data_IF_483103921956
#
_entry.id   IF_483103921956
#
_cell.length_a   1.000
_cell.length_b   1.000
_cell.length_c   1.000
_cell.angle_alpha   90.00
_cell.angle_beta   90.00
_cell.angle_gamma   90.00
#
_symmetry.space_group_name_H-M   'P 1'
#
loop_
_entity.id
_entity.type
_entity.pdbx_description
1 polymer ?
#
# COMPACT_ATOMS: atom_id res chain seq x y z
N UNK A 1 2.21 -26.80 2.42
CA UNK A 1 2.90 -25.40 2.77
C UNK A 1 1.94 -24.99 3.48
N UNK A 2 1.45 -24.39 4.75
CA UNK A 2 0.53 -23.68 4.60
C UNK A 2 1.19 -21.90 4.89
N UNK A 3 0.23 -21.44 3.95
CA UNK A 3 -0.17 -20.09 3.81
C UNK A 3 0.47 -19.50 4.70
N UNK A 4 1.77 -19.09 4.21
CA UNK A 4 2.52 -17.67 5.01
C UNK A 4 1.52 -16.61 5.07
N UNK A 5 0.94 -16.15 6.26
CA UNK A 5 0.38 -14.89 6.31
C UNK A 5 0.95 -14.03 5.87
N UNK A 6 0.88 -13.70 4.56
CA UNK A 6 0.49 -12.03 3.63
C UNK A 6 -0.93 -12.02 3.93
N UNK A 7 -1.05 -10.54 4.98
CA UNK A 7 -2.15 -10.09 5.22
C UNK A 7 -2.61 -10.22 4.43
N UNK A 8 -3.85 -11.52 4.93
CA UNK A 8 -4.89 -12.11 3.84
C UNK A 8 -5.88 -10.99 3.54
N UNK A 9 -5.72 -9.74 2.58
CA UNK A 9 -6.07 -9.32 2.34
C UNK A 9 -7.04 -10.03 0.88
N UNK A 10 -7.44 -11.23 1.28
CA UNK A 10 -8.06 -11.40 0.04
C UNK A 10 -9.59 -11.53 -0.36
N UNK A 11 -10.42 -10.96 0.29
CA UNK A 11 -11.25 -9.91 0.13
C UNK A 11 -11.30 -9.13 -0.90
N UNK A 12 -10.21 -8.16 -1.27
CA UNK A 12 -9.90 -7.21 -2.29
C UNK A 12 -9.55 -8.27 -3.42
N UNK A 13 -9.60 -9.57 -3.06
CA UNK A 13 -8.77 -10.62 -4.36
C UNK A 13 -9.59 -11.37 -5.00
N UNK A 14 -11.47 -11.59 -4.81
CA UNK A 14 -11.95 -12.16 -5.84
C UNK A 14 -11.93 -11.55 -7.35
N UNK A 15 -10.71 -10.46 -7.33
CA UNK A 15 -11.26 -10.31 -8.96
C UNK A 15 -9.99 -11.30 -9.26
N UNK A 16 -10.00 -11.54 -11.04
CA UNK A 16 -9.02 -12.21 -11.43
C UNK A 16 -7.74 -12.20 -11.43
N UNK A 17 -6.95 -12.85 -11.52
CA UNK A 17 -5.48 -13.21 -11.42
C UNK A 17 -5.09 -11.95 -12.15
N UNK A 18 -4.33 -11.11 -12.85
CA UNK A 18 -3.99 -10.12 -13.36
C UNK A 18 -3.87 -8.42 -12.32
N UNK A 19 -5.53 -8.93 -11.95
CA UNK A 19 -5.62 -7.67 -10.97
C UNK A 19 -5.44 -7.99 -9.62
N UNK A 20 -5.20 -9.49 -9.08
CA UNK A 20 -4.69 -9.45 -7.68
C UNK A 20 -3.52 -9.50 -7.98
N UNK A 21 -2.37 -9.29 -8.73
CA UNK A 21 -1.00 -9.24 -9.20
C UNK A 21 -0.61 -8.23 -8.95
N UNK A 22 -1.65 -7.03 -9.35
CA UNK A 22 -1.10 -5.84 -10.07
C UNK A 22 -1.50 -5.05 -8.51
N UNK A 23 -2.46 -5.44 -7.65
CA UNK A 23 -2.93 -4.16 -6.05
C UNK A 23 -1.85 -5.08 -5.00
N UNK A 24 -1.74 -6.44 -5.33
CA UNK A 24 -0.67 -6.52 -4.74
C UNK A 24 0.94 -5.81 -4.73
N UNK A 25 1.33 -5.88 -6.30
CA UNK A 25 2.25 -5.20 -6.35
C UNK A 25 1.93 -3.82 -6.10
N UNK A 26 0.81 -2.91 -6.11
CA UNK A 26 1.03 -1.82 -5.70
C UNK A 26 0.83 -1.49 -4.33
N UNK A 27 0.27 -2.25 -3.29
CA UNK A 27 0.28 -2.56 -1.93
C UNK A 27 1.98 -2.35 -1.50
N UNK A 28 2.87 -3.61 -2.22
CA UNK A 28 3.75 -3.97 -1.70
C UNK A 28 5.25 -2.50 -2.41
N UNK A 29 4.55 -1.90 -3.37
CA UNK A 29 5.32 -0.95 -4.38
C UNK A 29 5.06 0.66 -3.47
N UNK A 30 4.11 0.81 -3.42
CA UNK A 30 3.47 2.14 -2.06
C UNK A 30 4.45 2.29 -1.15
N UNK A 31 4.77 1.31 -0.01
CA UNK A 31 5.91 1.39 0.81
C UNK A 31 7.31 2.05 0.36
N UNK A 32 7.65 1.09 -0.43
CA UNK A 32 9.22 1.42 -0.75
C UNK A 32 9.08 2.70 -1.49
N UNK A 33 7.77 3.34 -2.35
CA UNK A 33 8.19 4.37 -2.67
C UNK A 33 8.24 5.99 -1.91
N UNK A 34 7.62 5.07 -1.19
CA UNK A 34 7.34 6.24 0.36
C UNK A 34 8.28 6.28 1.51
N UNK A 35 9.17 5.15 1.41
CA UNK A 35 10.69 5.17 2.11
C UNK A 35 11.47 6.40 1.22
N UNK A 36 11.32 5.65 -0.50
CA UNK A 36 12.36 6.81 -0.93
C UNK A 36 12.38 7.91 -0.98
N UNK A 37 11.19 8.17 -1.05
CA UNK A 37 10.51 9.83 -0.71
C UNK A 37 11.05 10.36 0.67
N UNK A 38 11.08 9.92 1.96
CA UNK A 38 11.23 9.62 2.98
C UNK A 38 13.15 10.18 3.45
N UNK A 39 13.84 9.00 2.85
CA UNK A 39 15.18 9.20 2.86
C UNK A 39 15.28 10.47 1.80
N UNK A 40 15.18 10.64 0.96
CA UNK A 40 15.11 12.38 0.41
C UNK A 40 14.98 12.93 0.91
N UNK A 41 13.52 12.88 1.83
CA UNK A 41 13.51 14.28 3.03
C UNK A 41 14.35 14.18 3.87
N UNK A 42 14.94 13.30 4.38
CA UNK A 42 15.85 13.08 5.57
C UNK A 42 17.07 13.87 4.94
N UNK A 43 17.30 13.42 3.75
CA UNK A 43 18.97 14.09 3.37
C UNK A 43 18.81 15.24 2.86
N UNK A 44 17.89 16.05 3.26
CA UNK A 44 17.65 17.50 2.86
C UNK A 44 17.82 18.27 4.36
N UNK A 45 17.53 17.45 5.46
CA UNK A 45 18.00 17.75 6.94
C UNK A 45 16.38 18.14 7.43
N UNK A 46 15.34 17.63 6.71
CA UNK A 46 13.79 17.69 7.49
C UNK A 46 13.71 16.67 8.17
N UNK A 47 13.26 16.54 9.17
CA UNK A 47 13.32 15.60 10.63
C UNK A 47 12.04 15.08 10.18
N UNK A 48 11.08 14.82 9.74
CA UNK A 48 10.05 14.38 8.92
C UNK A 48 10.54 13.14 8.44
N UNK A 49 11.38 13.13 7.84
CA UNK A 49 11.37 11.63 6.89
C UNK A 49 12.07 10.37 8.03
N UNK A 50 13.10 10.75 8.74
CA UNK A 50 12.90 9.93 9.52
C UNK A 50 11.64 9.03 10.19
N UNK A 51 10.72 9.78 10.46
CA UNK A 51 9.50 9.61 11.33
C UNK A 51 8.81 8.96 10.15
N UNK A 52 9.20 9.27 9.21
CA UNK A 52 7.92 8.78 7.99
C UNK A 52 8.73 7.15 7.83
N UNK A 53 10.36 6.89 7.45
CA UNK A 53 10.69 5.85 7.13
C UNK A 53 10.36 5.16 8.34
N UNK A 54 10.42 5.30 9.64
CA UNK A 54 10.34 4.78 10.44
C UNK A 54 8.60 3.78 10.68
N UNK A 55 7.40 4.60 10.19
CA UNK A 55 6.19 4.06 9.66
C UNK A 55 6.12 2.93 8.81
N UNK A 56 6.91 3.28 7.53
CA UNK A 56 7.25 2.85 7.34
C UNK A 56 8.23 1.12 6.80
N UNK A 57 8.85 1.01 8.02
CA UNK A 57 9.54 -0.07 8.75
C UNK A 57 8.53 -0.78 9.36
N UNK A 58 7.32 -0.18 10.51
CA UNK A 58 6.52 -0.51 11.41
C UNK A 58 5.77 -1.65 10.43
N UNK A 59 5.15 -0.83 9.25
CA UNK A 59 4.05 -0.91 8.45
C UNK A 59 4.53 -2.63 7.34
N UNK A 60 5.78 -2.44 6.79
CA UNK A 60 6.49 -3.96 6.70
C UNK A 60 6.50 -5.20 7.64
N UNK A 61 6.89 -4.76 8.87
CA UNK A 61 7.01 -5.82 10.17
C UNK A 61 5.94 -6.05 10.14
N UNK A 62 4.54 -5.36 10.11
CA UNK A 62 3.11 -5.85 9.82
C UNK A 62 2.86 -6.81 9.00
N UNK A 63 2.90 -6.48 7.90
CA UNK A 63 2.81 -6.79 6.66
C UNK A 63 3.73 -8.16 6.26
N UNK A 64 4.73 -8.65 7.07
CA UNK A 64 5.67 -9.36 6.64
C UNK A 64 5.40 -9.94 8.18
N UNK A 65 4.75 -10.11 8.77
CA UNK A 65 4.53 -10.77 10.00
C UNK A 65 4.52 -11.96 9.86
N UNK A 66 5.92 -12.86 10.53
CA UNK A 66 5.74 -13.95 9.62
C UNK A 66 4.79 -15.25 10.47
N UNK A 67 3.90 -14.73 11.59
CA UNK A 67 3.60 -16.08 12.38
C UNK A 67 1.70 -15.67 12.07
N UNK A 68 1.04 -16.46 11.84
CA UNK A 68 -0.70 -17.11 11.87
C UNK A 68 -1.13 -15.90 12.44
N UNK A 69 -1.71 -14.84 12.33
CA UNK A 69 -3.06 -14.66 12.92
C UNK A 69 -4.03 -16.01 13.59
N UNK A 70 -4.74 -15.48 14.67
CA UNK A 70 -5.51 -16.43 15.08
C UNK A 70 -6.90 -15.86 14.36
N UNK A 71 -7.92 -16.63 13.85
CA UNK A 71 -9.11 -16.83 12.49
C UNK A 71 -9.92 -15.27 13.34
N UNK A 72 -9.82 -15.10 14.45
CA UNK A 72 -10.53 -14.05 15.52
C UNK A 72 -10.15 -12.87 14.82
N UNK A 73 -8.55 -12.33 14.80
CA UNK A 73 -7.46 -11.39 15.23
C UNK A 73 -7.62 -11.20 13.31
N UNK A 74 -7.92 -12.18 11.72
CA UNK A 74 -7.87 -11.67 10.82
C UNK A 74 -8.67 -10.51 10.58
N UNK A 75 -9.69 -10.49 11.12
CA UNK A 75 -10.53 -8.99 10.53
C UNK A 75 -10.38 -7.72 10.88
N UNK A 76 -9.62 -7.55 12.12
CA UNK A 76 -9.25 -6.67 13.27
C UNK A 76 -7.56 -6.19 12.35
N UNK A 77 -6.93 -7.39 12.03
CA UNK A 77 -5.25 -7.43 11.12
C UNK A 77 -5.87 -6.66 9.72
N UNK A 78 -7.07 -7.03 8.66
CA UNK A 78 -7.10 -6.67 7.72
C UNK A 78 -7.46 -4.81 8.00
N UNK A 79 -8.21 -4.57 8.98
CA UNK A 79 -8.47 -2.98 9.54
C UNK A 79 -7.51 -2.35 9.73
N UNK A 80 -6.34 -2.78 10.27
CA UNK A 80 -5.08 -2.57 11.19
C UNK A 80 -4.13 -2.47 9.67
N UNK A 81 -3.76 -2.95 8.56
CA UNK A 81 -3.65 -2.98 7.72
C UNK A 81 -3.85 -1.96 6.71
N UNK A 82 -5.51 -1.51 6.66
CA UNK A 82 -5.97 -0.75 5.62
C UNK A 82 -5.45 0.52 6.65
N UNK A 83 -6.07 0.62 7.48
CA UNK A 83 -5.49 2.09 8.15
C UNK A 83 -4.23 2.33 8.57
N UNK A 84 -3.28 1.97 8.43
CA UNK A 84 -1.45 1.83 8.80
C UNK A 84 -1.34 2.24 7.10
N UNK A 85 -1.63 1.56 6.09
CA UNK A 85 -1.42 1.81 4.88
C UNK A 85 -2.11 3.64 4.57
N UNK A 86 -3.50 4.07 4.69
CA UNK A 86 -3.99 4.91 4.82
C UNK A 86 -3.30 6.11 5.42
N UNK A 87 -2.51 6.53 7.04
CA UNK A 87 -2.06 6.69 7.49
C UNK A 87 -0.66 6.94 6.79
N UNK A 88 -0.01 6.37 6.55
CA UNK A 88 1.68 6.60 5.60
C UNK A 88 1.15 7.44 4.05
N UNK A 89 0.12 7.24 3.73
CA UNK A 89 -0.44 7.76 2.37
C UNK A 89 -0.37 9.13 2.43
N UNK A 90 -1.25 9.55 3.49
CA UNK A 90 -1.89 10.69 4.30
C UNK A 90 -0.49 11.88 4.72
N UNK A 91 0.33 10.93 5.47
CA UNK A 91 1.73 11.63 6.52
C UNK A 91 2.66 11.50 5.05
N UNK A 92 2.91 11.10 4.24
CA UNK A 92 3.22 11.25 2.83
C UNK A 92 3.08 12.76 2.02
N UNK A 93 1.72 12.58 2.00
CA UNK A 93 0.93 13.82 1.48
C UNK A 93 1.17 14.87 2.17
N UNK A 94 1.40 15.16 3.60
CA UNK A 94 1.50 16.54 4.05
C UNK A 94 2.84 16.87 3.84
N UNK A 95 4.31 15.86 3.40
CA UNK A 95 5.34 16.43 3.83
C UNK A 95 6.52 16.13 2.61
N UNK A 96 5.24 15.99 1.00
CA UNK A 96 5.89 15.81 -0.27
C UNK A 96 6.06 16.83 -0.42
N UNK A 97 8.02 17.49 -0.69
CA UNK A 97 8.22 18.69 -1.41
C UNK A 97 8.77 18.01 -3.02
N UNK A 98 7.47 19.16 -3.59
CA UNK A 98 7.86 18.84 -5.77
C UNK A 98 8.99 19.50 -6.13
N UNK A 99 9.66 20.57 -5.20
CA UNK A 99 10.87 20.99 -5.79
C UNK A 99 12.28 20.66 -5.85
N UNK A 100 12.59 19.09 -5.60
CA UNK A 100 13.54 18.66 -5.55
C UNK A 100 13.62 17.36 -6.73
N UNK A 101 14.47 17.22 -7.89
CA UNK A 101 14.68 16.76 -8.81
C UNK A 101 14.31 15.29 -8.12
N UNK A 102 14.41 14.78 -7.20
CA UNK A 102 14.31 13.03 -6.75
C UNK A 102 13.37 12.60 -6.03
N UNK A 103 12.89 13.65 -5.33
CA UNK A 103 11.41 13.85 -4.73
C UNK A 103 10.39 13.97 -5.51
N UNK A 104 10.77 14.91 -6.55
CA UNK A 104 9.46 15.06 -7.77
C UNK A 104 9.59 13.82 -7.92
N UNK A 105 10.46 12.90 -9.04
CA UNK A 105 10.44 11.60 -9.25
C UNK A 105 9.37 10.03 -8.37
N UNK A 106 10.03 10.66 -6.89
CA UNK A 106 9.81 9.61 -6.11
C UNK A 106 8.39 9.87 -5.80
N UNK A 107 7.79 11.33 -5.54
CA UNK A 107 6.40 11.75 -5.20
C UNK A 107 5.45 11.74 -6.12
N UNK A 108 5.78 11.57 -7.37
CA UNK A 108 5.19 11.23 -8.74
C UNK A 108 4.79 9.34 -9.23
N UNK A 109 5.85 8.69 -8.58
CA UNK A 109 5.73 7.29 -8.58
C UNK A 109 5.03 7.04 -7.50
N UNK A 110 4.75 7.39 -6.39
CA UNK A 110 3.59 7.11 -5.13
C UNK A 110 2.07 7.68 -5.94
N UNK A 111 2.36 8.95 -6.49
CA UNK A 111 0.84 8.98 -6.76
C UNK A 111 0.57 8.60 -7.58
N UNK A 112 1.20 7.85 -8.90
CA UNK A 112 1.10 7.15 -10.23
C UNK A 112 0.54 5.60 -9.19
N UNK A 113 1.01 5.06 -8.38
CA UNK A 113 0.56 3.85 -7.89
C UNK A 113 -0.95 4.22 -6.95
N UNK A 114 -1.19 4.96 -6.48
CA UNK A 114 -2.44 5.92 -6.15
C UNK A 114 -3.21 5.71 -6.84
N UNK A 115 -3.32 6.65 -7.99
CA UNK A 115 -4.21 6.53 -8.93
C UNK A 115 -4.54 5.18 -9.42
N UNK A 116 -3.56 4.42 -9.34
CA UNK A 116 -3.23 3.19 -10.69
C UNK A 116 -4.88 2.43 -9.47
N UNK A 117 -4.27 2.65 -8.07
CA UNK A 117 -4.83 1.84 -7.03
C UNK A 117 -6.59 1.97 -7.03
N UNK A 118 -7.08 3.16 -7.04
CA UNK A 118 -8.32 3.48 -6.90
C UNK A 118 -8.70 3.77 -8.26
N UNK A 119 -8.09 3.23 -9.46
CA UNK A 119 -8.98 2.88 -10.93
C UNK A 119 -9.44 1.86 -10.96
N UNK A 120 -8.10 0.77 -10.49
CA UNK A 120 -8.51 -0.10 -10.73
C UNK A 120 -9.81 -1.17 -9.31
N UNK A 121 -9.62 -0.31 -8.01
CA UNK A 121 -10.71 -0.50 -7.55
C UNK A 121 -11.81 -0.23 -8.04
N UNK A 122 -11.72 1.39 -8.81
CA UNK A 122 -13.28 2.11 -9.22
C UNK A 122 -13.58 0.74 -10.32
N UNK A 123 -12.68 0.20 -11.10
CA UNK A 123 -13.23 -0.80 -12.11
C UNK A 123 -13.72 -1.33 -12.01
N UNK A 124 -13.18 -2.46 -10.54
CA UNK A 124 -13.96 -3.30 -10.13
C UNK A 124 -15.09 -3.60 -9.24
N UNK A 125 -15.32 -2.45 -8.73
CA UNK A 125 -16.84 -1.36 -8.33
C UNK A 125 -17.63 -1.98 -9.34
N UNK A 126 -16.79 -0.80 -10.37
CA UNK A 126 -18.65 -0.79 -11.41
C UNK A 126 -18.90 -2.08 -12.54
N UNK A 127 -17.43 -3.39 -12.32
CA UNK A 127 -18.08 -4.53 -12.97
C UNK A 127 -18.53 -5.38 -11.93
N UNK A 128 -18.64 -5.33 -10.66
CA UNK A 128 -19.50 -5.76 -10.01
C UNK A 128 -20.69 -5.02 -9.68
N UNK A 129 -21.36 -4.24 -9.90
CA UNK A 129 -22.10 -3.13 -9.64
C UNK A 129 -23.08 -3.75 -11.03
N UNK A 130 -22.39 -4.16 -12.04
CA UNK A 130 -22.67 -4.70 -13.26
C UNK A 130 -23.35 -6.12 -13.28
N UNK A 131 -23.00 -6.66 -12.17
CA UNK A 131 -23.38 -8.16 -12.23
C UNK A 131 -22.52 -8.66 -13.54
N UNK A 132 -20.98 -8.50 -13.99
CA UNK A 132 -20.42 -9.20 -14.76
C UNK A 132 -19.41 -10.48 -14.22
N UNK A 133 -20.18 -11.16 -13.37
CA UNK A 133 -19.32 -12.46 -13.16
C UNK A 133 -18.61 -13.20 -14.57
N UNK A 134 -18.20 -12.65 -15.04
CA UNK A 134 -17.46 -13.75 -16.55
C UNK A 134 -15.82 -14.27 -15.67
N UNK A 135 -16.43 -15.78 -15.76
CA UNK A 135 -15.39 -16.60 -15.24
C UNK A 135 -14.22 -16.42 -15.87
N UNK A 136 -12.82 -16.03 -15.83
CA UNK A 136 -11.78 -16.08 -16.72
C UNK A 136 -10.61 -16.91 -15.72
#
# INVERSE_FOLDING_TARGET
MDPMFQVDLSFLFEQPSIWRTLVQTLIILTPLAIALSAYGTWRIGDRRGPLLMAGVALYLLWMFWPAPLAAELVLPGRAVSVIGWFWLVSAWGRQAKWHEPLLLLSNSIVLAILIALILTTGVAGIRDAMGWDVPL
#
